data_IF_545517156934
#
_entry.id   IF_545517156934
#
_cell.length_a   1.000
_cell.length_b   1.000
_cell.length_c   1.000
_cell.angle_alpha   90.00
_cell.angle_beta   90.00
_cell.angle_gamma   90.00
#
_symmetry.space_group_name_H-M   'P 1'
#
loop_
_entity.id
_entity.type
_entity.pdbx_description
1 polymer ?
#
# COMPACT_ATOMS: atom_id res chain seq x y z
N UNK A 1 -8.22 -78.14 -7.70
CA UNK A 1 -8.22 -78.60 -9.02
C UNK A 1 -7.48 -77.06 -9.56
N UNK A 2 -6.55 -77.17 -10.33
CA UNK A 2 -5.22 -75.91 -10.37
C UNK A 2 -5.94 -75.63 -11.73
N UNK A 3 -5.46 -74.73 -12.82
CA UNK A 3 -5.26 -73.06 -12.36
C UNK A 3 -5.69 -72.55 -13.65
N UNK A 4 -5.33 -71.04 -13.57
CA UNK A 4 -4.49 -70.43 -15.08
C UNK A 4 -4.44 -69.18 -14.47
N UNK A 5 -2.93 -68.40 -14.39
CA UNK A 5 -2.88 -67.19 -14.56
C UNK A 5 -2.42 -66.76 -16.13
N UNK A 6 -2.75 -65.53 -16.66
CA UNK A 6 -1.99 -64.39 -17.66
C UNK A 6 -2.58 -65.11 -18.66
N UNK A 7 -2.75 -64.02 -19.71
CA UNK A 7 -2.25 -62.88 -20.45
C UNK A 7 -2.31 -62.25 -21.18
N UNK A 8 -2.01 -61.10 -21.94
CA UNK A 8 -2.08 -60.57 -23.44
C UNK A 8 -3.16 -60.25 -23.87
N UNK A 9 -3.66 -58.67 -24.27
CA UNK A 9 -3.32 -57.88 -25.09
C UNK A 9 -4.32 -57.46 -26.28
N UNK A 10 -4.68 -57.06 -27.18
CA UNK A 10 -4.38 -55.73 -27.52
C UNK A 10 -5.07 -55.04 -28.28
N UNK A 11 -4.89 -53.33 -28.50
CA UNK A 11 -5.03 -52.35 -29.22
C UNK A 11 -6.37 -52.14 -29.66
N UNK A 12 -6.83 -51.02 -29.33
CA UNK A 12 -8.12 -50.58 -30.38
C UNK A 12 -8.45 -48.77 -29.75
N UNK A 13 -7.68 -47.60 -29.41
CA UNK A 13 -7.93 -46.15 -30.00
C UNK A 13 -8.94 -45.43 -29.21
N UNK A 14 -8.24 -44.63 -28.10
CA UNK A 14 -8.37 -43.69 -27.77
C UNK A 14 -7.08 -43.06 -26.82
N UNK A 15 -6.49 -41.97 -28.05
CA UNK A 15 -5.50 -41.24 -27.55
C UNK A 15 -5.84 -40.71 -26.16
N UNK A 16 -5.13 -40.67 -25.17
CA UNK A 16 -3.84 -39.65 -24.83
C UNK A 16 -4.46 -38.29 -24.19
N UNK A 17 -4.63 -37.88 -23.50
CA UNK A 17 -3.35 -37.36 -22.49
C UNK A 17 -3.49 -37.65 -20.95
N UNK A 18 -2.74 -38.42 -20.51
CA UNK A 18 -2.67 -38.23 -19.19
C UNK A 18 -2.64 -36.65 -18.20
N UNK A 19 -3.59 -36.05 -18.00
CA UNK A 19 -3.13 -35.21 -17.55
C UNK A 19 -3.09 -35.04 -15.97
N UNK A 20 -1.53 -34.45 -15.75
CA UNK A 20 -0.23 -34.64 -14.71
C UNK A 20 -0.85 -33.50 -13.79
N UNK A 21 -1.62 -34.23 -12.33
CA UNK A 21 -1.39 -33.49 -10.98
C UNK A 21 -0.26 -33.72 -10.83
N UNK A 22 1.53 -33.25 -11.57
CA UNK A 22 2.28 -32.96 -11.00
C UNK A 22 1.81 -31.17 -10.76
N UNK A 23 1.34 -31.43 -9.51
CA UNK A 23 1.54 -29.54 -8.26
C UNK A 23 2.61 -29.89 -8.42
N UNK A 24 3.33 -29.15 -9.43
CA UNK A 24 4.90 -28.43 -9.86
C UNK A 24 4.46 -26.91 -8.94
N UNK A 25 4.51 -26.75 -7.71
CA UNK A 25 4.85 -25.90 -7.11
C UNK A 25 6.49 -25.75 -7.40
N UNK A 26 6.70 -25.44 -8.54
CA UNK A 26 7.67 -25.51 -9.55
C UNK A 26 8.73 -24.19 -7.76
N UNK A 27 9.77 -25.12 -7.16
CA UNK A 27 10.68 -24.45 -6.79
C UNK A 27 11.48 -23.47 -7.68
N UNK A 28 10.63 -22.39 -7.90
CA UNK A 28 11.60 -21.27 -8.23
C UNK A 28 12.43 -20.58 -7.40
N UNK A 29 14.09 -21.32 -7.50
CA UNK A 29 14.90 -20.80 -6.12
C UNK A 29 14.56 -18.71 -7.08
N UNK A 30 14.54 -18.61 -5.71
CA UNK A 30 14.55 -16.98 -5.64
C UNK A 30 15.80 -16.83 -6.39
N UNK A 31 15.69 -15.55 -7.13
CA UNK A 31 17.07 -15.75 -7.92
C UNK A 31 17.50 -13.80 -8.02
N UNK A 32 16.23 -13.11 -7.80
CA UNK A 32 16.52 -12.00 -7.96
C UNK A 32 15.71 -11.26 -6.91
N UNK A 33 15.88 -10.07 -6.19
CA UNK A 33 14.74 -9.26 -5.46
C UNK A 33 13.01 -9.42 -6.12
N UNK A 34 13.24 -9.26 -7.23
CA UNK A 34 11.59 -9.19 -8.12
C UNK A 34 11.14 -10.72 -7.66
N UNK A 35 11.79 -11.90 -7.63
CA UNK A 35 11.37 -13.01 -7.41
C UNK A 35 11.24 -13.73 -6.03
N UNK A 36 11.66 -12.45 -4.88
CA UNK A 36 11.17 -12.92 -3.67
C UNK A 36 10.15 -11.64 -2.83
N UNK A 37 9.69 -10.46 -3.76
CA UNK A 37 8.90 -9.86 -3.21
C UNK A 37 7.71 -10.82 -4.29
N UNK A 38 7.56 -10.96 -5.50
CA UNK A 38 6.61 -11.82 -5.96
C UNK A 38 6.20 -13.04 -5.54
N UNK A 39 7.47 -13.63 -4.70
CA UNK A 39 6.82 -14.80 -3.80
C UNK A 39 6.02 -14.68 -2.18
N UNK A 40 6.18 -13.22 -1.93
CA UNK A 40 5.65 -12.80 -0.78
C UNK A 40 4.16 -12.21 -1.34
N UNK A 41 3.41 -12.42 -2.29
CA UNK A 41 2.44 -12.23 -2.59
C UNK A 41 2.06 -11.16 -3.15
N UNK A 42 3.30 -10.34 -3.46
CA UNK A 42 2.89 -9.07 -3.85
C UNK A 42 3.17 -8.99 -5.81
N UNK A 43 2.14 -7.96 -5.95
CA UNK A 43 2.26 -8.16 -7.55
C UNK A 43 3.39 -6.75 -8.05
N UNK A 44 4.00 -7.11 -8.98
CA UNK A 44 4.96 -6.15 -9.45
C UNK A 44 4.53 -5.35 -10.58
N UNK A 45 4.19 -4.17 -10.59
CA UNK A 45 4.27 -3.06 -11.54
C UNK A 45 4.78 -3.38 -13.20
N UNK A 46 3.78 -3.58 -14.18
CA UNK A 46 4.20 -3.99 -15.41
C UNK A 46 4.99 -2.36 -15.98
N UNK A 47 5.71 -3.07 -16.92
CA UNK A 47 6.27 -2.26 -17.65
C UNK A 47 5.07 -0.76 -18.51
N UNK A 48 5.43 0.15 -18.53
CA UNK A 48 4.82 1.02 -19.78
C UNK A 48 3.42 1.71 -18.80
N UNK A 49 3.15 0.73 -18.03
CA UNK A 49 2.07 1.43 -17.05
C UNK A 49 1.78 2.19 -16.28
N UNK A 50 1.84 3.41 -17.12
CA UNK A 50 1.88 4.87 -16.25
C UNK A 50 1.01 5.00 -15.35
N UNK A 51 -0.52 4.69 -15.43
CA UNK A 51 -1.21 5.00 -14.46
C UNK A 51 -0.69 4.24 -13.35
N UNK A 52 -0.03 3.10 -12.81
CA UNK A 52 0.08 2.62 -11.72
C UNK A 52 1.27 3.24 -11.24
N UNK A 53 2.54 3.86 -11.82
CA UNK A 53 3.74 4.42 -11.76
C UNK A 53 3.30 5.34 -11.12
N UNK A 54 2.76 6.02 -12.20
CA UNK A 54 2.40 7.76 -10.96
C UNK A 54 1.20 7.25 -9.65
N UNK A 55 0.46 6.36 -9.52
CA UNK A 55 0.31 6.02 -9.15
C UNK A 55 1.12 5.62 -7.24
N UNK A 56 2.21 4.42 -7.85
CA UNK A 56 3.08 3.94 -6.64
C UNK A 56 3.64 5.27 -6.64
N UNK A 57 4.09 6.61 -6.67
CA UNK A 57 4.82 7.39 -6.55
C UNK A 57 4.19 8.60 -5.22
N UNK A 58 2.85 8.37 -5.99
CA UNK A 58 2.02 9.42 -5.12
C UNK A 58 1.53 8.51 -3.31
N UNK A 59 1.82 7.22 -3.89
CA UNK A 59 1.84 6.51 -2.55
C UNK A 59 3.06 6.63 -1.90
N UNK A 60 4.14 6.15 -2.06
CA UNK A 60 5.43 6.15 -1.87
C UNK A 60 5.97 7.36 -1.20
N UNK A 61 5.37 8.68 -2.02
CA UNK A 61 6.31 9.96 -1.47
C UNK A 61 6.08 10.46 -0.22
N UNK A 62 5.04 9.85 0.57
CA UNK A 62 4.65 10.32 1.65
C UNK A 62 5.16 9.63 3.18
N UNK A 63 5.79 8.36 2.71
CA UNK A 63 5.93 7.54 3.37
C UNK A 63 7.84 6.81 3.21
N UNK A 64 8.01 7.21 2.41
CA UNK A 64 9.26 6.68 1.91
C UNK A 64 10.71 7.93 1.65
N UNK A 65 10.79 8.43 2.88
CA UNK A 65 12.24 9.40 3.11
C UNK A 65 13.13 9.53 1.38
N UNK A 66 13.49 8.47 1.35
CA UNK A 66 14.93 8.28 0.47
C UNK A 66 14.07 7.83 -1.21
N UNK A 67 13.15 8.07 -1.13
CA UNK A 67 12.62 7.62 -2.79
C UNK A 67 13.05 9.31 -3.66
N UNK A 68 12.86 10.36 -3.16
CA UNK A 68 13.29 11.75 -4.07
C UNK A 68 15.32 11.44 -4.24
N UNK A 69 15.57 11.49 -2.76
CA UNK A 69 16.86 11.15 -3.30
C UNK A 69 17.68 9.89 -4.45
N UNK A 70 16.64 8.69 -4.65
CA UNK A 70 17.11 7.68 -5.13
C UNK A 70 16.54 7.68 -6.85
N UNK A 71 15.40 9.09 -6.50
CA UNK A 71 14.69 9.29 -8.00
C UNK A 71 15.83 10.53 -8.88
N UNK A 72 16.01 10.88 -8.13
CA UNK A 72 17.58 12.37 -8.68
C UNK A 72 18.73 11.84 -9.03
N UNK A 73 18.73 10.67 -8.74
CA UNK A 73 19.96 9.77 -9.14
C UNK A 73 19.95 9.55 -10.89
N UNK A 74 18.55 9.57 -11.18
CA UNK A 74 18.05 9.18 -12.64
C UNK A 74 17.86 10.16 -13.05
N UNK A 75 17.27 11.38 -12.66
CA UNK A 75 16.91 12.51 -13.27
C UNK A 75 16.97 13.71 -12.74
N UNK A 76 18.00 14.93 -12.29
CA UNK A 76 18.13 15.26 -11.57
C UNK A 76 17.20 16.72 -11.71
N UNK A 77 16.42 16.92 -12.24
CA UNK A 77 15.20 17.52 -12.57
C UNK A 77 14.40 17.64 -11.36
N UNK A 78 14.12 15.90 -10.97
CA UNK A 78 13.53 15.82 -9.38
C UNK A 78 14.22 16.39 -8.17
N UNK A 79 13.86 17.14 -7.74
CA UNK A 79 14.60 18.02 -6.65
C UNK A 79 13.75 18.01 -5.30
N UNK A 80 12.46 17.69 -5.24
CA UNK A 80 11.55 17.79 -4.17
C UNK A 80 9.87 16.94 -4.43
N UNK A 81 9.29 16.78 -3.35
CA UNK A 81 8.41 16.55 -3.72
C UNK A 81 6.95 17.35 -3.63
N UNK A 82 7.21 18.57 -3.66
CA UNK A 82 6.26 20.13 -3.89
C UNK A 82 6.09 20.59 -5.37
N UNK A 83 7.62 20.15 -6.25
CA UNK A 83 7.78 20.80 -7.40
C UNK A 83 7.69 19.84 -8.25
N UNK A 84 7.31 18.35 -8.00
CA UNK A 84 7.90 17.52 -8.61
C UNK A 84 7.00 17.62 -10.44
N UNK A 85 7.72 17.06 -11.35
CA UNK A 85 6.81 16.93 -12.50
C UNK A 85 6.72 15.36 -12.52
N UNK A 86 5.30 15.11 -12.37
CA UNK A 86 5.21 13.40 -11.64
C UNK A 86 5.24 12.12 -13.19
N UNK A 87 5.63 13.21 -14.61
CA UNK A 87 5.51 12.25 -15.24
C UNK A 87 7.41 11.26 -15.31
N UNK A 88 8.25 12.95 -15.03
CA UNK A 88 9.53 12.12 -15.02
C UNK A 88 9.64 11.34 -13.95
N UNK A 89 8.93 11.59 -12.85
CA UNK A 89 9.04 10.63 -11.59
C UNK A 89 8.63 10.16 -11.97
N UNK A 90 7.14 9.18 -12.72
CA UNK A 90 7.33 8.18 -12.91
C UNK A 90 7.61 7.06 -13.69
N UNK A 91 8.86 7.61 -14.45
CA UNK A 91 9.90 7.49 -15.13
C UNK A 91 11.09 6.78 -14.48
N UNK A 92 11.11 7.69 -14.10
CA UNK A 92 12.24 7.61 -13.40
C UNK A 92 12.19 6.31 -12.39
N UNK A 93 10.77 6.29 -11.69
CA UNK A 93 10.34 5.33 -10.45
C UNK A 93 10.25 3.92 -11.52
N UNK A 94 9.65 3.46 -12.54
CA UNK A 94 9.81 2.62 -13.30
C UNK A 94 11.72 2.10 -13.80
N UNK A 95 11.86 2.83 -14.07
CA UNK A 95 13.45 2.57 -14.21
C UNK A 95 14.62 2.46 -13.27
N UNK A 96 14.15 3.09 -12.07
CA UNK A 96 14.96 2.29 -10.92
C UNK A 96 14.11 1.21 -10.43
N UNK A 97 12.91 0.65 -10.34
CA UNK A 97 12.22 0.00 -10.20
C UNK A 97 13.11 -1.51 -10.98
N UNK A 98 13.31 -1.47 -12.47
CA UNK A 98 13.72 -2.17 -13.19
C UNK A 98 14.76 -2.58 -12.82
N UNK A 99 15.37 -1.39 -12.38
CA UNK A 99 17.20 -1.98 -12.05
C UNK A 99 17.13 -2.76 -10.42
N UNK A 100 16.09 -2.16 -9.79
CA UNK A 100 16.25 -2.67 -8.27
C UNK A 100 15.71 -4.32 -8.35
N UNK A 101 14.52 -4.75 -9.06
CA UNK A 101 14.43 -6.11 -8.89
C UNK A 101 14.97 -7.15 -9.46
N UNK A 102 16.18 -6.75 -11.02
CA UNK A 102 16.85 -7.79 -11.24
C UNK A 102 17.68 -7.89 -10.63
N UNK A 103 18.39 -6.84 -9.15
CA UNK A 103 19.25 -7.74 -8.55
C UNK A 103 19.44 -9.16 -7.92
N UNK A 104 20.62 -9.55 -7.47
CA UNK A 104 20.74 -10.54 -7.14
C UNK A 104 20.05 -10.92 -5.82
N UNK A 105 20.08 -12.38 -5.66
CA UNK A 105 19.63 -11.94 -3.75
C UNK A 105 21.00 -12.08 -3.03
N UNK A 106 22.22 -11.07 -2.69
CA UNK A 106 23.31 -10.99 -1.56
C UNK A 106 22.10 -10.95 -0.58
N UNK A 107 23.12 -10.62 0.38
CA UNK A 107 22.57 -10.23 1.92
C UNK A 107 22.99 -8.81 1.62
N UNK A 108 23.71 -7.90 0.94
CA UNK A 108 23.58 -6.74 0.25
C UNK A 108 22.59 -5.99 0.23
N UNK A 109 22.06 -6.59 -1.72
CA UNK A 109 21.02 -6.45 -1.87
C UNK A 109 19.79 -6.22 -1.41
N UNK A 110 19.39 -7.68 -0.81
CA UNK A 110 18.30 -7.69 0.55
C UNK A 110 17.96 -6.88 0.98
N UNK A 111 19.02 -6.03 2.33
CA UNK A 111 19.06 -5.37 3.32
C UNK A 111 18.84 -3.61 2.43
N UNK A 112 19.51 -3.48 1.15
CA UNK A 112 19.00 -2.08 0.37
C UNK A 112 18.06 -1.90 -0.35
N UNK A 113 17.40 -3.06 -1.17
CA UNK A 113 16.64 -3.05 -1.74
C UNK A 113 15.22 -3.57 -1.64
N UNK A 114 14.86 -4.50 -0.87
CA UNK A 114 14.21 -5.65 -0.36
C UNK A 114 12.97 -5.13 -0.24
N UNK A 115 13.08 -4.26 0.79
CA UNK A 115 11.49 -3.03 0.97
C UNK A 115 11.23 -2.42 0.24
N UNK A 116 12.09 -1.37 -0.29
CA UNK A 116 11.97 -0.44 -1.17
C UNK A 116 11.60 -1.07 -2.43
N UNK A 117 11.81 -2.23 -2.71
CA UNK A 117 11.08 -2.74 -4.23
C UNK A 117 9.42 -3.59 -3.73
N UNK A 118 9.56 -3.57 -2.41
CA UNK A 118 8.10 -4.01 -1.93
C UNK A 118 7.00 -2.73 -2.11
N UNK A 119 7.48 -1.58 -1.13
CA UNK A 119 7.03 -0.44 -0.92
C UNK A 119 7.06 0.05 -2.54
N UNK A 120 7.81 0.52 -4.07
CA UNK A 120 7.46 1.38 -4.73
C UNK A 120 7.09 1.02 -6.06
N UNK A 121 7.80 -0.61 -5.83
CA UNK A 121 7.62 -1.50 -7.29
C UNK A 121 6.31 -2.40 -7.40
N UNK A 122 5.53 -2.21 -6.67
CA UNK A 122 4.20 -2.90 -6.86
C UNK A 122 3.24 -2.45 -6.80
N UNK A 123 2.13 -2.85 -7.03
CA UNK A 123 0.59 -2.28 -7.23
C UNK A 123 0.36 -1.69 -6.32
N UNK A 124 -0.07 -0.44 -6.49
CA UNK A 124 0.37 0.53 -4.75
C UNK A 124 -1.72 -0.16 -4.64
N UNK A 125 -1.61 0.68 -3.15
CA UNK A 125 -3.00 0.50 -2.79
C UNK A 125 -3.82 1.76 -3.29
N UNK A 126 -4.71 1.94 -3.65
CA UNK A 126 -5.92 2.83 -4.55
C UNK A 126 -6.81 3.74 -3.63
N UNK A 127 -6.44 3.24 -2.44
CA UNK A 127 -7.60 4.37 -1.28
C UNK A 127 -6.66 4.42 -0.07
N UNK A 128 -6.63 5.28 0.69
CA UNK A 128 -6.12 5.36 2.14
C UNK A 128 -6.29 3.95 3.11
N UNK A 129 -7.55 3.37 2.94
CA UNK A 129 -8.01 2.32 3.88
C UNK A 129 -7.03 0.87 3.20
N UNK A 130 -6.74 0.90 2.04
CA UNK A 130 -5.55 0.02 1.46
C UNK A 130 -4.34 0.48 1.70
N UNK A 131 -3.92 1.51 1.97
CA UNK A 131 -2.71 1.94 2.48
C UNK A 131 -2.26 1.46 3.40
N UNK A 132 -3.31 2.33 4.92
CA UNK A 132 -3.01 1.64 6.07
C UNK A 132 -3.14 0.03 6.35
N UNK A 133 -4.03 -0.50 5.56
CA UNK A 133 -3.35 -2.59 6.15
C UNK A 133 -2.25 -2.66 5.33
N UNK A 134 -2.05 -2.14 4.14
CA UNK A 134 -0.58 -2.37 3.51
C UNK A 134 0.50 -2.07 4.58
N UNK A 135 0.55 -1.11 5.08
CA UNK A 135 1.14 -0.73 6.10
C UNK A 135 1.33 -1.11 7.67
N UNK A 136 0.05 -2.26 7.51
CA UNK A 136 0.52 -2.32 9.02
C UNK A 136 -0.29 -1.85 10.30
N UNK A 137 -0.62 -0.33 9.68
CA UNK A 137 -1.61 0.54 10.62
C UNK A 137 -3.16 0.05 10.79
N UNK A 138 -3.67 0.17 11.82
CA UNK A 138 -4.80 0.28 12.55
C UNK A 138 -5.47 1.86 13.04
N UNK A 139 -6.71 1.89 13.41
CA UNK A 139 -7.14 2.99 13.56
C UNK A 139 -6.99 2.51 15.28
N UNK A 140 -7.34 3.40 16.01
CA UNK A 140 -7.20 3.79 17.67
C UNK A 140 -8.17 2.90 18.14
N UNK A 141 -8.25 1.81 19.46
CA UNK A 141 -10.09 1.42 19.66
C UNK A 141 -10.19 1.99 20.82
N UNK A 142 -9.66 3.43 21.09
CA UNK A 142 -9.25 3.79 22.31
C UNK A 142 -9.82 5.67 22.26
N UNK A 143 -10.93 6.21 21.23
CA UNK A 143 -10.98 7.21 20.97
C UNK A 143 -11.42 8.22 21.80
N UNK A 144 -12.14 8.22 22.78
CA UNK A 144 -11.95 8.75 24.10
C UNK A 144 -10.22 9.78 24.24
N UNK A 145 -9.48 8.80 24.42
CA UNK A 145 -8.34 9.04 24.95
C UNK A 145 -7.60 9.62 23.58
N UNK A 146 -7.88 9.11 22.18
CA UNK A 146 -7.46 10.12 21.10
C UNK A 146 -7.73 11.62 20.65
N UNK A 147 -8.99 11.69 21.19
CA UNK A 147 -9.90 12.60 21.00
C UNK A 147 -9.46 13.87 22.13
N UNK A 148 -8.71 13.25 23.49
CA UNK A 148 -8.31 14.15 24.61
C UNK A 148 -6.80 14.46 24.22
N UNK A 149 -6.13 13.66 23.57
CA UNK A 149 -5.06 14.00 22.77
C UNK A 149 -4.94 15.08 22.02
N UNK A 150 -5.59 15.21 20.96
CA UNK A 150 -6.02 16.27 19.87
C UNK A 150 -6.69 17.43 20.35
N UNK A 151 -7.68 17.00 20.70
CA UNK A 151 -8.67 18.59 21.12
C UNK A 151 -7.53 19.99 21.22
N UNK A 152 -6.70 19.59 21.94
CA UNK A 152 -5.75 20.86 22.11
C UNK A 152 -5.08 21.40 21.26
N UNK A 153 -4.96 20.77 20.17
CA UNK A 153 -3.84 20.94 18.83
C UNK A 153 -5.12 21.54 17.42
N UNK A 154 -5.63 22.52 17.95
CA UNK A 154 -6.26 23.36 17.24
C UNK A 154 -5.95 24.21 16.57
N UNK A 155 -4.85 25.15 17.17
CA UNK A 155 -4.02 25.72 16.55
C UNK A 155 -3.06 25.47 15.09
N UNK A 156 -2.93 23.89 15.51
CA UNK A 156 -1.63 23.75 14.21
C UNK A 156 -3.21 22.85 13.17
N UNK A 157 -4.21 22.16 13.80
CA UNK A 157 -5.24 21.46 13.06
C UNK A 157 -6.76 22.32 13.24
N UNK A 158 -6.54 23.64 12.11
CA UNK A 158 -7.94 24.46 12.54
C UNK A 158 -9.02 24.01 11.97
N UNK A 159 -9.00 23.28 11.06
CA UNK A 159 -10.01 21.87 10.37
C UNK A 159 -10.89 21.12 11.45
N UNK A 160 -10.01 20.82 12.73
CA UNK A 160 -10.75 19.49 13.48
C UNK A 160 -11.88 19.45 14.06
N UNK A 161 -12.47 21.26 14.10
CA UNK A 161 -13.45 21.19 14.67
C UNK A 161 -14.53 21.30 13.82
N UNK A 162 -14.71 21.84 12.68
CA UNK A 162 -15.61 21.55 11.36
C UNK A 162 -16.07 20.39 10.81
N UNK A 163 -14.70 19.71 10.92
CA UNK A 163 -14.96 18.13 10.46
C UNK A 163 -15.26 17.45 11.09
N UNK A 164 -15.24 17.37 12.87
CA UNK A 164 -15.71 17.03 13.45
C UNK A 164 -17.62 17.17 12.84
N UNK A 165 -17.68 18.08 13.70
CA UNK A 165 -19.12 19.09 13.75
C UNK A 165 -19.68 18.70 12.18
N UNK A 166 -19.30 18.13 11.39
CA UNK A 166 -19.70 17.70 10.08
C UNK A 166 -20.23 16.41 10.25
N UNK A 167 -20.08 15.22 11.54
CA UNK A 167 -20.13 14.32 11.10
C UNK A 167 -21.27 13.97 12.53
N UNK A 168 -21.66 15.05 13.51
CA UNK A 168 -22.46 15.30 14.50
C UNK A 168 -22.70 16.51 13.80
N UNK A 169 -24.36 16.98 13.55
CA UNK A 169 -24.50 18.35 13.70
C UNK A 169 -25.48 19.01 14.69
N UNK A 170 -25.38 17.56 16.31
CA UNK A 170 -25.97 17.75 17.24
C UNK A 170 -24.72 18.57 18.10
N UNK A 171 -23.68 18.61 17.75
CA UNK A 171 -22.46 19.02 18.20
C UNK A 171 -22.56 20.78 18.31
N UNK A 172 -23.27 21.38 19.15
CA UNK A 172 -23.79 22.92 18.92
C UNK A 172 -21.97 23.57 19.76
N UNK A 173 -22.05 23.31 20.64
CA UNK A 173 -20.67 24.22 21.40
C UNK A 173 -19.13 23.72 20.85
N UNK A 174 -18.31 24.90 21.11
CA UNK A 174 -17.08 24.50 20.89
C UNK A 174 -16.05 23.53 21.46
N UNK A 175 -15.03 23.19 20.47
CA UNK A 175 -14.30 21.71 21.09
C UNK A 175 -13.42 22.19 22.09
N UNK A 176 -13.12 23.80 22.46
CA UNK A 176 -12.47 24.10 24.08
C UNK A 176 -13.45 24.53 24.70
N UNK A 177 -14.67 24.42 24.47
CA UNK A 177 -15.73 24.64 25.92
C UNK A 177 -15.25 23.25 26.79
N UNK A 178 -15.40 24.34 27.93
CA UNK A 178 -15.79 23.86 29.44
C UNK A 178 -16.85 22.80 29.46
N UNK A 179 -17.66 22.67 29.00
CA UNK A 179 -18.65 21.58 28.86
C UNK A 179 -19.34 20.65 27.35
N UNK A 180 -17.80 20.89 26.73
CA UNK A 180 -17.70 20.32 25.58
C UNK A 180 -18.22 18.94 25.94
N UNK A 181 -19.23 18.16 24.57
CA UNK A 181 -19.74 16.53 25.19
C UNK A 181 -18.63 15.55 24.62
N UNK A 182 -17.74 15.61 25.13
CA UNK A 182 -15.94 14.58 24.78
C UNK A 182 -16.60 13.34 23.85
N UNK A 183 -17.60 13.13 24.66
CA UNK A 183 -18.23 11.65 23.78
C UNK A 183 -18.84 11.65 22.58
N UNK A 184 -19.30 12.91 22.31
CA UNK A 184 -20.13 13.31 20.77
C UNK A 184 -18.70 13.51 20.21
N UNK A 185 -18.16 14.22 20.21
CA UNK A 185 -16.54 14.64 20.20
C UNK A 185 -15.81 13.47 19.33
N UNK A 186 -15.44 12.09 20.19
CA UNK A 186 -15.06 11.39 20.07
C UNK A 186 -15.42 10.46 19.25
N UNK A 187 -17.16 9.81 18.95
CA UNK A 187 -17.66 9.18 17.90
C UNK A 187 -17.28 10.48 17.21
N UNK A 188 -17.76 11.60 16.70
CA UNK A 188 -17.62 12.10 15.66
C UNK A 188 -16.01 12.01 15.07
N UNK A 189 -15.30 11.85 15.78
CA UNK A 189 -13.89 11.54 15.30
C UNK A 189 -13.76 10.24 14.41
N UNK A 190 -14.19 9.06 15.22
CA UNK A 190 -14.81 7.62 14.49
C UNK A 190 -14.68 7.71 13.56
N UNK A 191 -16.33 8.31 13.18
CA UNK A 191 -17.20 8.34 11.90
C UNK A 191 -15.88 9.20 10.49
N UNK A 192 -15.42 10.21 11.14
CA UNK A 192 -14.62 11.15 10.31
C UNK A 192 -13.42 10.39 9.88
N UNK A 193 -12.87 9.61 10.58
CA UNK A 193 -11.77 8.73 10.25
C UNK A 193 -12.13 7.50 9.34
N UNK A 194 -13.11 6.97 9.64
CA UNK A 194 -13.78 5.92 8.73
C UNK A 194 -14.16 6.27 7.57
N UNK A 195 -14.82 7.54 7.31
CA UNK A 195 -15.02 7.67 6.05
C UNK A 195 -13.99 8.29 5.03
N UNK A 196 -12.97 8.65 5.51
CA UNK A 196 -11.99 8.80 4.84
C UNK A 196 -10.91 7.85 4.50
N UNK A 197 -11.93 6.29 4.64
CA UNK A 197 -11.07 5.10 4.25
C UNK A 197 -11.06 4.82 2.95
N UNK A 198 -12.35 5.47 1.90
CA UNK A 198 -12.36 5.41 0.87
C UNK A 198 -12.00 5.98 0.11
N UNK A 199 -11.02 7.27 0.68
CA UNK A 199 -10.42 8.17 -0.43
C UNK A 199 -9.38 7.92 -1.45
N UNK A 200 -9.50 8.37 -2.21
CA UNK A 200 -8.12 7.93 -3.00
C UNK A 200 -7.45 8.50 -3.06
N UNK A 201 -5.97 7.51 -3.00
CA UNK A 201 -4.69 7.46 -3.45
C UNK A 201 -4.48 8.75 -5.23
N UNK A 202 -4.12 9.98 -4.95
CA UNK A 202 -4.03 10.89 -5.67
C UNK A 202 -4.80 12.03 -6.43
N UNK A 203 -5.45 12.05 -5.71
CA UNK A 203 -6.75 12.89 -5.80
C UNK A 203 -6.19 14.74 -5.27
N UNK A 204 -7.03 15.12 -5.54
CA UNK A 204 -6.16 16.76 -4.81
C UNK A 204 -6.14 17.05 -3.54
N UNK A 205 -7.30 16.45 -2.41
CA UNK A 205 -6.72 16.54 -1.34
C UNK A 205 -6.30 15.18 -0.44
N UNK A 206 -5.79 14.20 -1.39
CA UNK A 206 -4.87 13.03 -0.87
C UNK A 206 -3.97 13.19 0.19
N UNK A 207 -3.06 14.49 -0.02
CA UNK A 207 -1.82 14.42 1.06
C UNK A 207 -2.18 14.98 2.60
N UNK A 208 -2.94 15.93 2.55
CA UNK A 208 -3.98 16.34 3.17
C UNK A 208 -4.13 15.99 4.21
N UNK A 209 -5.72 14.91 3.59
CA UNK A 209 -6.46 13.79 4.11
C UNK A 209 -5.78 12.57 4.94
N UNK A 210 -4.50 12.07 4.31
CA UNK A 210 -3.76 11.45 4.98
C UNK A 210 -2.98 11.18 5.92
N UNK A 211 -2.64 12.64 5.94
CA UNK A 211 -1.42 13.60 6.97
C UNK A 211 -2.86 13.54 8.40
N UNK A 212 -3.40 14.11 8.29
CA UNK A 212 -4.75 13.93 8.79
C UNK A 212 -4.99 12.87 9.93
N UNK A 213 -5.66 11.97 9.08
CA UNK A 213 -5.54 10.29 8.96
C UNK A 213 -4.91 10.33 10.04
N UNK A 214 -3.30 9.66 9.32
CA UNK A 214 -2.27 9.78 10.44
C UNK A 214 -2.04 10.29 11.84
N UNK A 215 -2.27 11.42 11.71
CA UNK A 215 -2.34 12.19 12.91
C UNK A 215 -3.41 11.71 13.90
N UNK A 216 -4.96 11.92 13.65
CA UNK A 216 -6.24 11.87 14.36
C UNK A 216 -6.55 10.41 14.59
N UNK A 217 -6.48 9.44 14.28
CA UNK A 217 -6.99 8.17 13.72
C UNK A 217 -5.95 6.70 14.20
N UNK A 218 -4.96 7.29 13.97
CA UNK A 218 -3.70 5.96 14.56
C UNK A 218 -3.32 6.33 15.49
#
# INVERSE_FOLDING_TARGET
MNPKSALLTTLGASAGVAGACGGGYLLMKEKTIGDRVSKSGLILIKSGNSKAWKLAFQHSKLSDTSLIEDLTKLDSSIKSNSTINLEKAQEALDKWCRDAINKELSESNISNYLQKVKSRCTTPPTSIGEKLNREGKAFTSHWGNKFAAIKGTTSTDNQLESDLKSQDTSIQVGISDSNSPADKYSSALQKWCESQLTTKIGGDNYEDIYTKVSSRCI
#
